data_IF_246123086895
#
_entry.id   IF_246123086895
#
_cell.length_a   1.000
_cell.length_b   1.000
_cell.length_c   1.000
_cell.angle_alpha   90.00
_cell.angle_beta   90.00
_cell.angle_gamma   90.00
#
_symmetry.space_group_name_H-M   'P 1'
#
loop_
_entity.id
_entity.type
_entity.pdbx_description
1 polymer ?
#
# COMPACT_ATOMS: atom_id res chain seq x y z
N UNK A 1 11.42 21.87 12.19
CA UNK A 1 10.55 21.51 11.53
C UNK A 1 11.80 20.28 10.59
N UNK A 2 11.84 18.89 10.88
CA UNK A 2 12.60 17.85 10.31
C UNK A 2 12.61 18.23 8.76
N UNK A 3 13.87 18.00 8.28
CA UNK A 3 13.65 18.15 6.35
C UNK A 3 13.05 17.01 5.63
N UNK A 4 12.03 17.27 5.05
CA UNK A 4 11.34 16.38 4.43
C UNK A 4 12.13 15.12 3.73
N UNK A 5 12.64 14.15 3.72
CA UNK A 5 13.52 14.08 2.21
C UNK A 5 12.86 12.70 1.17
N UNK A 6 12.33 13.17 0.70
CA UNK A 6 11.51 11.80 -0.56
C UNK A 6 12.66 11.34 -1.36
N UNK A 7 12.71 9.92 -1.26
CA UNK A 7 13.36 9.19 -1.93
C UNK A 7 12.74 8.09 -2.56
N UNK A 8 13.44 7.49 -3.24
CA UNK A 8 12.66 6.54 -3.83
C UNK A 8 11.50 5.60 -4.01
N UNK A 9 11.76 4.95 -2.30
CA UNK A 9 10.71 4.21 -1.23
C UNK A 9 10.05 5.16 -0.76
N UNK A 10 10.11 6.89 -1.01
CA UNK A 10 9.17 7.99 -0.52
C UNK A 10 9.79 8.21 0.71
N UNK A 11 8.54 8.82 1.88
CA UNK A 11 9.24 9.60 2.92
C UNK A 11 8.39 8.90 4.12
N UNK A 12 9.56 8.48 4.94
CA UNK A 12 8.96 7.99 5.92
C UNK A 12 8.85 8.69 7.36
N UNK A 13 8.38 8.80 8.44
CA UNK A 13 8.29 9.30 9.60
C UNK A 13 7.88 9.15 10.85
N UNK A 14 7.83 9.34 11.96
CA UNK A 14 7.11 9.01 13.11
C UNK A 14 5.84 9.93 13.22
N UNK A 15 4.76 9.11 13.17
CA UNK A 15 3.43 9.93 13.22
C UNK A 15 3.58 10.64 14.64
N UNK A 16 2.72 11.58 14.82
CA UNK A 16 2.57 12.63 15.16
C UNK A 16 3.68 13.98 15.74
N UNK A 17 5.07 13.54 15.10
CA UNK A 17 5.98 14.24 15.18
C UNK A 17 6.42 14.78 13.74
N UNK A 18 7.21 14.28 13.02
CA UNK A 18 7.59 15.00 11.86
C UNK A 18 6.44 14.39 10.52
N UNK A 19 5.78 12.98 11.13
CA UNK A 19 4.72 12.41 10.08
C UNK A 19 3.75 13.14 11.17
N UNK A 20 3.14 14.51 10.13
CA UNK A 20 2.07 15.12 10.69
C UNK A 20 1.11 15.92 9.72
N UNK A 21 0.05 16.36 9.91
CA UNK A 21 -1.34 16.93 9.11
C UNK A 21 -0.16 17.97 7.82
N UNK A 22 0.71 19.12 8.53
CA UNK A 22 1.16 19.69 7.76
C UNK A 22 2.01 19.01 6.75
N UNK A 23 2.93 18.33 7.50
CA UNK A 23 3.65 17.83 6.46
C UNK A 23 3.47 16.91 5.56
N UNK A 24 2.27 15.98 5.80
CA UNK A 24 1.61 15.21 4.72
C UNK A 24 1.29 16.05 3.58
N UNK A 25 0.40 17.14 3.94
CA UNK A 25 -0.52 18.21 3.28
C UNK A 25 0.79 18.69 2.05
N UNK A 26 2.50 19.08 2.30
CA UNK A 26 2.93 19.69 1.97
C UNK A 26 3.85 18.58 0.76
N UNK A 27 3.77 16.84 1.73
CA UNK A 27 3.86 16.45 0.31
C UNK A 27 2.97 16.17 -0.77
N UNK A 28 1.51 16.04 -0.02
CA UNK A 28 0.44 15.25 -0.93
C UNK A 28 0.21 16.83 -2.06
N UNK A 29 0.99 18.34 -1.77
CA UNK A 29 0.78 19.12 -2.69
C UNK A 29 2.08 18.86 -3.86
N UNK A 30 2.84 18.47 -3.30
CA UNK A 30 4.49 18.22 -4.51
C UNK A 30 3.89 17.39 -5.27
N UNK A 31 3.22 15.73 -4.57
CA UNK A 31 3.23 15.07 -5.94
C UNK A 31 1.90 15.53 -6.34
N UNK A 32 0.85 16.30 -6.45
CA UNK A 32 0.01 16.78 -6.86
C UNK A 32 -0.12 18.03 -7.92
N UNK A 33 1.27 18.53 -7.85
CA UNK A 33 1.92 19.29 -8.63
C UNK A 33 2.95 18.77 -9.88
N UNK A 34 3.52 17.88 -9.44
CA UNK A 34 4.44 16.90 -10.16
C UNK A 34 3.07 16.03 -11.40
N UNK A 35 2.24 15.15 -10.80
CA UNK A 35 1.09 15.14 -12.04
C UNK A 35 0.46 15.78 -12.55
N UNK A 36 0.42 16.90 -12.53
CA UNK A 36 -0.18 18.31 -12.91
C UNK A 36 0.88 18.69 -14.05
N UNK A 37 2.19 19.21 -13.51
CA UNK A 37 2.86 19.62 -14.42
C UNK A 37 3.06 18.50 -15.41
N UNK A 38 3.44 16.98 -15.80
CA UNK A 38 3.87 16.08 -16.19
C UNK A 38 2.63 15.51 -17.13
N UNK A 39 1.16 15.73 -16.94
CA UNK A 39 0.05 14.78 -17.04
C UNK A 39 -1.16 15.67 -17.39
N UNK A 40 -1.09 16.77 -16.95
CA UNK A 40 -2.29 17.54 -16.19
C UNK A 40 -3.42 16.75 -15.71
N UNK A 41 -4.87 17.40 -15.44
CA UNK A 41 -6.08 16.90 -14.58
C UNK A 41 -6.47 15.95 -14.98
N UNK A 42 -6.30 15.40 -16.37
CA UNK A 42 -6.94 13.97 -16.64
C UNK A 42 -6.07 12.90 -16.37
N UNK A 43 -5.09 12.70 -15.53
CA UNK A 43 -4.73 11.82 -14.95
C UNK A 43 -4.98 11.53 -13.77
N UNK A 44 -5.54 10.01 -13.37
CA UNK A 44 -6.43 9.74 -12.51
C UNK A 44 -5.03 9.53 -11.41
N UNK A 45 -5.52 9.41 -9.94
CA UNK A 45 -4.63 9.68 -8.98
C UNK A 45 -5.75 8.44 -7.44
N UNK A 46 -4.88 7.31 -7.75
CA UNK A 46 -4.95 6.04 -6.82
C UNK A 46 -4.32 6.48 -5.40
N UNK A 47 -5.21 6.07 -4.67
CA UNK A 47 -4.72 6.30 -3.09
C UNK A 47 -5.01 4.98 -2.41
N UNK A 48 -3.95 4.31 -1.96
CA UNK A 48 -4.32 3.21 -0.68
C UNK A 48 -3.41 3.30 0.80
N UNK A 49 -4.00 2.80 1.47
CA UNK A 49 -2.88 2.22 3.10
C UNK A 49 -2.94 1.13 3.50
N UNK A 50 -1.78 0.99 4.08
CA UNK A 50 -1.43 -0.41 5.14
C UNK A 50 -2.61 -0.35 6.44
N UNK A 51 -2.45 -1.05 7.22
CA UNK A 51 -3.22 -0.94 8.57
C UNK A 51 -2.36 -0.18 10.04
N UNK A 52 -1.49 0.57 9.44
CA UNK A 52 -1.04 1.56 10.67
C UNK A 52 -1.88 2.76 10.94
N UNK A 53 -1.15 2.70 12.19
CA UNK A 53 -2.04 3.84 12.95
C UNK A 53 -1.60 5.01 11.96
N UNK A 54 -3.12 6.10 11.51
CA UNK A 54 -3.32 7.24 11.00
C UNK A 54 -3.04 6.86 9.39
N UNK A 55 -3.18 5.48 8.89
CA UNK A 55 -3.17 5.34 7.27
C UNK A 55 -4.33 6.17 7.01
N UNK A 56 -5.23 5.37 6.74
CA UNK A 56 -6.26 5.58 6.21
C UNK A 56 -7.00 7.43 6.70
N UNK A 57 -6.61 7.67 7.77
CA UNK A 57 -6.92 9.24 7.74
C UNK A 57 -6.32 10.80 6.93
N UNK A 58 -4.97 9.65 6.97
CA UNK A 58 -4.13 10.84 6.08
C UNK A 58 -4.21 10.51 4.64
N UNK A 59 -4.36 9.18 4.41
CA UNK A 59 -4.91 8.96 3.11
C UNK A 59 -6.60 9.56 2.27
N UNK A 60 -7.27 9.89 3.43
CA UNK A 60 -8.43 10.32 3.18
C UNK A 60 -8.05 11.90 3.02
N UNK A 61 -7.52 12.59 3.79
CA UNK A 61 -6.94 14.12 3.83
C UNK A 61 -6.35 13.81 2.41
N UNK A 62 -5.57 13.25 1.79
CA UNK A 62 -4.50 13.71 0.86
C UNK A 62 -5.26 13.43 -0.26
N UNK A 63 -6.62 12.38 -0.29
CA UNK A 63 -7.09 12.31 -1.35
C UNK A 63 -7.65 13.59 -1.94
N UNK A 64 -8.83 13.99 -0.67
CA UNK A 64 -9.49 15.34 -0.61
C UNK A 64 -8.35 16.44 -1.21
N UNK A 65 -7.63 16.76 -0.75
CA UNK A 65 -6.58 17.61 -1.26
C UNK A 65 -6.45 17.47 -2.73
N UNK A 66 -6.10 15.98 -3.03
CA UNK A 66 -5.89 16.18 -4.61
C UNK A 66 -7.56 16.55 -5.33
N UNK A 67 -8.23 16.22 -4.72
CA UNK A 67 -9.53 17.06 -5.29
C UNK A 67 -9.88 18.35 -5.21
N UNK A 68 -9.53 18.85 -4.45
CA UNK A 68 -9.53 20.40 -3.92
C UNK A 68 -8.88 21.33 -5.40
N UNK A 69 -8.11 20.09 -5.40
CA UNK A 69 -6.60 20.73 -6.99
C UNK A 69 -7.59 20.40 -8.13
N UNK A 70 -7.97 19.42 -8.44
CA UNK A 70 -9.30 19.43 -9.89
C UNK A 70 -9.00 17.95 -10.14
N UNK A 71 -8.13 17.24 -9.40
CA UNK A 71 -8.06 15.48 -9.43
C UNK A 71 -8.98 14.91 -9.47
N UNK A 72 -9.64 13.91 -10.36
CA UNK A 72 -10.16 13.04 -10.32
C UNK A 72 -9.29 11.74 -9.03
N UNK A 73 -9.67 11.30 -7.68
CA UNK A 73 -9.52 10.56 -7.00
C UNK A 73 -10.13 9.16 -6.48
N UNK A 74 -9.13 7.85 -6.81
CA UNK A 74 -9.93 6.78 -6.24
C UNK A 74 -9.05 6.77 -4.62
N UNK A 75 -9.69 6.10 -3.63
CA UNK A 75 -9.26 5.70 -2.60
C UNK A 75 -9.44 4.19 -2.26
N UNK A 76 -8.98 3.56 -1.29
CA UNK A 76 -9.58 2.43 -1.29
C UNK A 76 -10.09 2.50 -0.19
N UNK A 77 -11.40 1.34 -0.51
CA UNK A 77 -12.16 0.99 0.63
C UNK A 77 -11.62 -0.01 1.97
N UNK A 78 -10.12 -0.37 1.77
CA UNK A 78 -10.13 -1.19 2.55
C UNK A 78 -8.37 -1.27 2.48
N UNK A 79 -7.65 -1.84 3.19
CA UNK A 79 -6.55 -1.84 3.79
C UNK A 79 -6.19 -2.93 2.26
N UNK A 80 -4.74 -2.28 2.09
CA UNK A 80 -4.44 -2.44 0.29
C UNK A 80 -2.93 -2.88 0.53
N UNK A 81 -2.02 -4.38 0.21
CA UNK A 81 -0.77 -4.22 0.01
C UNK A 81 -0.19 -3.43 -0.83
N UNK A 82 0.58 -2.63 -1.28
CA UNK A 82 1.52 -1.91 -2.44
C UNK A 82 1.62 -2.64 -3.43
N UNK A 83 1.67 -4.03 -3.98
CA UNK A 83 1.45 -4.43 -5.11
C UNK A 83 0.28 -4.95 -5.54
N UNK A 84 -0.51 -4.58 -4.79
CA UNK A 84 -2.32 -4.68 -5.71
C UNK A 84 -2.24 -2.95 -5.87
N UNK A 85 -1.92 -2.00 -5.18
CA UNK A 85 -2.17 -0.81 -6.02
C UNK A 85 -1.33 -0.67 -7.03
N UNK A 86 -0.02 -1.08 -7.13
CA UNK A 86 0.62 -0.70 -8.13
C UNK A 86 0.12 -1.58 -9.32
N UNK A 87 -0.20 -2.54 -9.25
CA UNK A 87 -0.92 -3.13 -10.63
C UNK A 87 -2.20 -1.96 -10.98
N UNK A 88 -3.25 -1.86 -10.01
CA UNK A 88 -3.84 -1.22 -10.34
C UNK A 88 -3.54 0.59 -10.77
N UNK A 89 -2.81 1.25 -10.38
CA UNK A 89 -1.97 2.14 -11.01
C UNK A 89 -1.80 1.87 -12.74
N UNK A 90 -1.09 1.12 -12.92
CA UNK A 90 -0.96 0.07 -14.39
C UNK A 90 -2.25 0.14 -15.40
N UNK A 91 -3.13 -0.74 -14.53
CA UNK A 91 -4.41 -1.01 -15.06
C UNK A 91 -5.29 0.32 -15.51
N UNK A 92 -5.02 0.69 -14.65
CA UNK A 92 -6.04 2.64 -14.87
C UNK A 92 -5.20 3.41 -15.50
N UNK A 93 -3.52 3.28 -15.84
CA UNK A 93 -3.44 4.25 -16.28
C UNK A 93 -3.31 5.43 -15.52
N UNK A 94 -2.98 5.48 -14.17
CA UNK A 94 -2.99 6.40 -12.84
C UNK A 94 -1.87 6.46 -12.38
N UNK A 95 -1.64 7.75 -11.23
CA UNK A 95 -0.39 7.67 -10.75
C UNK A 95 -1.39 6.67 -9.29
N UNK A 96 -0.40 6.55 -8.72
CA UNK A 96 -0.62 6.21 -7.03
C UNK A 96 -0.19 6.68 -5.55
N UNK A 97 -0.41 6.67 -4.70
CA UNK A 97 -0.16 7.25 -3.10
C UNK A 97 -0.38 6.06 -2.48
N UNK A 98 0.68 5.23 -1.85
CA UNK A 98 0.73 4.44 -0.77
C UNK A 98 0.81 5.02 1.10
N UNK A 99 -0.39 4.69 1.37
CA UNK A 99 0.40 5.16 2.50
C UNK A 99 1.13 4.08 3.39
N UNK A 100 2.18 3.82 3.64
CA UNK A 100 2.97 2.78 4.47
C UNK A 100 4.10 3.48 4.63
N UNK A 101 4.53 2.77 6.02
CA UNK A 101 6.23 2.39 5.96
C UNK A 101 6.81 0.85 6.18
N UNK A 102 5.83 0.49 5.14
CA UNK A 102 6.61 -1.28 5.02
C UNK A 102 6.86 -1.86 6.34
N UNK A 103 8.36 -2.08 6.62
CA UNK A 103 8.88 -3.10 7.54
C UNK A 103 9.40 -1.88 8.76
N UNK A 104 9.37 -0.79 8.09
CA UNK A 104 9.59 -0.09 9.21
C UNK A 104 8.85 -0.23 11.33
N UNK A 105 9.51 0.40 12.25
CA UNK A 105 8.56 0.15 13.66
C UNK A 105 6.85 0.48 13.02
N UNK A 106 5.96 0.48 14.30
CA UNK A 106 4.58 0.71 14.28
C UNK A 106 4.14 1.73 14.86
N UNK A 107 5.14 2.68 14.91
CA UNK A 107 5.09 4.09 15.28
C UNK A 107 5.45 5.21 13.78
N UNK A 108 5.97 4.33 12.54
CA UNK A 108 6.23 5.45 11.43
C UNK A 108 5.13 5.08 10.66
N UNK A 109 4.91 6.32 9.87
CA UNK A 109 4.18 5.85 8.88
C UNK A 109 5.07 6.60 7.52
N UNK A 110 4.38 6.36 6.10
CA UNK A 110 5.12 7.08 5.36
C UNK A 110 4.20 7.25 3.56
N UNK A 111 4.74 8.22 3.01
CA UNK A 111 4.13 8.07 1.68
C UNK A 111 4.87 8.06 0.54
N UNK A 112 4.51 6.73 -0.28
CA UNK A 112 5.25 6.67 -1.26
C UNK A 112 4.38 6.57 -2.33
N UNK A 113 5.42 7.60 -3.28
CA UNK A 113 4.54 7.79 -4.79
C UNK A 113 4.86 6.41 -5.47
N UNK A 114 3.75 6.39 -6.29
CA UNK A 114 4.12 4.95 -7.33
C UNK A 114 3.76 5.81 -8.56
N UNK A 115 4.73 5.87 -9.56
CA UNK A 115 3.98 6.19 -11.42
C UNK A 115 3.45 5.49 -11.92
N UNK A 116 3.13 6.17 -13.12
CA UNK A 116 2.13 5.02 -13.55
C UNK A 116 2.54 3.78 -14.55
N UNK A 117 3.70 3.98 -14.23
CA UNK A 117 4.12 2.74 -14.99
C UNK A 117 4.42 1.24 -14.10
N UNK A 118 4.11 1.79 -12.34
CA UNK A 118 3.80 0.99 -11.38
C UNK A 118 5.18 0.61 -10.75
N UNK A 119 5.76 0.86 -11.22
CA UNK A 119 7.71 0.85 -10.37
C UNK A 119 7.77 1.75 -9.14
N UNK A 120 9.29 1.93 -8.52
CA UNK A 120 9.22 2.85 -7.90
C UNK A 120 9.44 4.02 -8.83
N UNK A 121 9.04 5.20 -7.74
CA UNK A 121 9.65 6.66 -8.30
C UNK A 121 11.41 6.78 -8.48
N UNK A 122 11.83 7.17 -10.14
CA UNK A 122 13.28 7.36 -10.21
C UNK A 122 13.71 8.45 -9.85
N UNK A 123 15.16 8.79 -9.41
CA UNK A 123 15.86 10.00 -9.07
C UNK A 123 15.40 11.22 -9.40
N UNK A 124 15.26 11.51 -10.67
CA UNK A 124 14.34 12.69 -11.34
C UNK A 124 12.91 12.65 -11.04
N UNK A 125 12.10 11.60 -10.71
CA UNK A 125 11.03 12.09 -10.09
C UNK A 125 11.30 12.97 -8.68
N UNK A 126 12.02 12.00 -8.37
CA UNK A 126 12.17 12.33 -6.48
C UNK A 126 12.59 13.83 -6.34
N UNK A 127 13.77 14.27 -7.22
CA UNK A 127 13.80 15.54 -6.98
C UNK A 127 13.28 16.35 -7.91
N UNK A 128 12.27 16.51 -8.51
CA UNK A 128 11.67 17.09 -8.84
C UNK A 128 10.19 17.13 -7.44
N UNK A 129 9.70 16.35 -7.22
CA UNK A 129 8.72 15.91 -5.61
C UNK A 129 9.83 16.68 -5.04
N UNK A 130 11.30 16.64 -4.33
CA UNK A 130 11.80 17.35 -3.55
C UNK A 130 11.67 18.99 -3.40
N UNK A 131 12.00 19.50 -4.83
CA UNK A 131 11.53 21.11 -5.92
C UNK A 131 10.15 21.38 -5.40
N UNK A 132 9.56 20.61 -5.53
CA UNK A 132 7.94 20.90 -5.38
C UNK A 132 7.23 21.03 -4.03
N UNK A 133 8.16 20.79 -3.14
CA UNK A 133 7.78 20.99 -1.40
C UNK A 133 7.49 22.50 -1.63
N UNK A 134 8.45 23.08 -1.79
CA UNK A 134 8.48 24.93 -1.64
C UNK A 134 7.78 25.67 -2.87
N UNK A 135 6.94 24.60 -3.45
CA UNK A 135 6.35 25.41 -4.92
C UNK A 135 4.68 25.80 -4.37
N UNK A 136 4.78 26.94 -4.91
CA UNK A 136 2.94 26.78 -5.16
C UNK A 136 2.21 26.42 -6.08
N UNK A 137 1.15 25.49 -5.21
CA UNK A 137 0.40 25.24 -6.35
C UNK A 137 -1.17 25.33 -5.78
N UNK A 138 -1.76 25.88 -6.36
CA UNK A 138 -3.25 26.49 -6.31
C UNK A 138 -4.17 25.46 -7.13
N UNK A 139 -5.76 25.54 -6.23
CA UNK A 139 -6.81 24.80 -6.84
C UNK A 139 -7.09 25.71 -8.28
N UNK A 140 -6.74 24.50 -9.14
CA UNK A 140 -7.50 24.37 -10.87
C UNK A 140 -8.90 24.17 -11.25
N UNK A 141 -9.61 23.66 -10.33
CA UNK A 141 -10.95 23.08 -10.90
C UNK A 141 -11.64 22.37 -9.39
N UNK A 142 -12.57 21.95 -9.84
CA UNK A 142 -13.63 20.82 -8.85
C UNK A 142 -13.30 19.47 -8.97
N UNK A 143 -12.07 18.50 -8.56
CA UNK A 143 -12.31 17.06 -8.21
C UNK A 143 -12.76 16.51 -8.03
N UNK A 144 -12.89 15.08 -7.54
CA UNK A 144 -14.01 14.34 -6.75
C UNK A 144 -13.03 13.19 -6.20
N UNK A 145 -13.38 12.39 -5.00
CA UNK A 145 -13.32 11.52 -4.38
C UNK A 145 -14.16 10.09 -4.22
N UNK A 146 -13.54 9.32 -5.03
CA UNK A 146 -14.43 7.60 -5.03
C UNK A 146 -14.14 6.67 -4.38
N UNK A 147 -14.64 6.24 -3.57
CA UNK A 147 -14.00 4.71 -2.78
C UNK A 147 -14.22 3.71 -3.71
N UNK A 148 -12.62 3.03 -4.11
CA UNK A 148 -13.03 1.99 -5.15
C UNK A 148 -12.27 0.54 -4.47
N UNK A 149 -12.81 -0.45 -5.20
CA UNK A 149 -12.14 -1.83 -4.67
C UNK A 149 -11.29 -2.36 -5.46
N UNK A 150 -9.68 -2.20 -5.67
CA UNK A 150 -8.90 -2.44 -6.21
C UNK A 150 -8.70 -4.01 -6.59
N UNK A 151 -9.05 -4.74 -5.43
CA UNK A 151 -8.86 -6.41 -5.27
C UNK A 151 -9.15 -7.25 -6.45
N UNK A 152 -10.59 -6.62 -7.21
CA UNK A 152 -10.89 -7.60 -8.50
C UNK A 152 -10.24 -7.72 -9.43
N UNK A 153 -9.46 -6.62 -10.00
CA UNK A 153 -8.47 -6.83 -10.92
C UNK A 153 -7.63 -7.15 -10.87
N UNK A 154 -6.91 -6.80 -9.87
CA UNK A 154 -5.68 -7.57 -9.27
C UNK A 154 -5.61 -9.37 -8.98
N UNK A 155 -6.94 -9.84 -8.69
CA UNK A 155 -7.65 -11.19 -8.37
C UNK A 155 -7.38 -11.82 -10.13
N UNK A 156 -8.12 -11.11 -10.91
CA UNK A 156 -8.42 -11.64 -11.96
C UNK A 156 -6.57 -11.91 -13.33
N UNK A 157 -6.59 -10.84 -12.41
CA UNK A 157 -4.86 -10.97 -12.90
C UNK A 157 -3.93 -12.10 -12.45
N UNK A 158 -4.12 -12.29 -11.36
CA UNK A 158 -3.16 -13.21 -10.83
C UNK A 158 -3.65 -14.71 -11.06
N UNK A 159 -4.96 -14.90 -11.19
CA UNK A 159 -5.62 -15.75 -11.91
C UNK A 159 -5.41 -16.46 -12.83
N UNK A 160 -4.87 -15.39 -14.09
CA UNK A 160 -4.11 -15.63 -15.41
C UNK A 160 -3.22 -16.23 -15.37
N UNK A 161 -2.07 -15.99 -14.42
CA UNK A 161 -0.57 -16.03 -14.16
C UNK A 161 -0.23 -17.31 -13.08
N UNK A 162 -1.09 -17.61 -12.16
CA UNK A 162 -0.98 -19.55 -11.52
C UNK A 162 -1.86 -19.74 -11.93
N UNK A 163 -1.01 -21.05 -12.13
CA UNK A 163 -2.21 -22.64 -11.99
C UNK A 163 -2.17 -22.76 -10.65
N UNK A 164 -3.78 -22.50 -10.02
CA UNK A 164 -4.33 -22.80 -9.34
C UNK A 164 -4.48 -23.95 -9.80
N UNK A 165 -5.08 -25.02 -10.68
CA UNK A 165 -5.52 -26.29 -10.41
C UNK A 165 -4.30 -27.26 -9.82
N UNK A 166 -3.20 -26.74 -10.37
CA UNK A 166 -1.64 -27.55 -10.13
C UNK A 166 -2.01 -26.96 -8.74
N UNK A 167 -2.13 -26.07 -8.33
CA UNK A 167 -1.59 -25.96 -6.30
C UNK A 167 -2.86 -26.87 -5.98
N UNK A 168 -4.17 -26.82 -6.14
CA UNK A 168 -4.71 -27.90 -5.59
C UNK A 168 -4.31 -29.73 -5.32
N UNK A 169 -3.28 -29.90 -6.16
CA UNK A 169 -2.63 -31.18 -5.93
C UNK A 169 -1.58 -31.20 -5.26
N UNK A 170 -1.38 -30.30 -4.71
CA UNK A 170 0.04 -29.87 -3.80
C UNK A 170 -0.68 -30.66 -2.36
N UNK A 171 0.13 -31.56 -1.99
CA UNK A 171 -0.19 -32.82 -1.23
C UNK A 171 0.38 -31.78 0.62
N UNK A 172 0.61 -30.61 0.42
CA UNK A 172 1.01 -29.95 1.44
C UNK A 172 -0.03 -29.48 2.47
N UNK A 173 0.01 -29.40 3.60
CA UNK A 173 -0.63 -28.54 4.56
C UNK A 173 -0.45 -27.28 4.21
N UNK A 174 -0.84 -25.94 3.70
CA UNK A 174 -0.52 -24.74 4.09
C UNK A 174 -1.14 -23.94 4.99
N UNK A 175 -0.01 -23.25 5.40
CA UNK A 175 -0.26 -22.55 6.75
C UNK A 175 0.23 -21.14 6.59
N UNK A 176 -0.94 -20.25 6.63
CA UNK A 176 -0.74 -18.34 5.82
C UNK A 176 -0.52 -17.80 7.85
N UNK A 177 0.36 -16.78 7.65
CA UNK A 177 0.87 -15.79 8.42
C UNK A 177 0.19 -14.26 8.03
N UNK A 178 -0.97 -13.86 8.37
CA UNK A 178 -1.39 -12.48 7.94
C UNK A 178 -0.13 -11.49 8.81
N UNK A 179 0.64 -12.06 10.14
CA UNK A 179 1.54 -10.96 10.74
C UNK A 179 0.57 -9.88 10.86
N UNK A 180 -0.45 -9.48 11.36
CA UNK A 180 -1.68 -8.18 11.94
C UNK A 180 -1.76 -7.19 10.08
N UNK A 181 -1.22 -7.56 9.31
CA UNK A 181 -0.80 -7.11 7.80
C UNK A 181 -1.79 -6.83 6.94
N UNK A 182 -1.08 -6.07 6.01
CA UNK A 182 -2.06 -6.00 4.28
C UNK A 182 -2.11 -7.07 3.68
N UNK A 183 -1.54 -8.42 3.67
CA UNK A 183 -1.52 -9.47 3.12
C UNK A 183 -3.19 -9.80 3.27
N UNK A 184 -3.84 -9.51 4.82
CA UNK A 184 -4.88 -10.32 4.96
C UNK A 184 -5.66 -9.72 4.16
N UNK A 185 -7.00 -10.76 3.42
CA UNK A 185 -7.92 -10.51 2.63
C UNK A 185 -7.40 -10.19 0.97
N UNK A 186 -5.94 -10.59 0.81
CA UNK A 186 -5.51 -11.00 -0.39
C UNK A 186 -4.71 -12.44 -0.75
N UNK A 187 -4.04 -13.11 0.05
CA UNK A 187 -3.34 -14.47 0.13
C UNK A 187 -4.23 -15.10 0.17
N UNK A 188 -4.92 -15.09 1.79
CA UNK A 188 -5.97 -16.13 1.97
C UNK A 188 -7.36 -16.07 0.87
N UNK A 189 -7.75 -15.06 0.77
CA UNK A 189 -8.90 -14.90 -0.68
C UNK A 189 -8.81 -15.45 -1.94
N UNK A 190 -7.11 -15.51 -2.23
CA UNK A 190 -6.84 -16.13 -2.95
C UNK A 190 -7.32 -17.72 -3.21
N UNK A 191 -6.60 -18.26 -2.27
CA UNK A 191 -6.78 -19.40 -1.46
C UNK A 191 -8.15 -19.95 -1.66
N UNK A 192 -9.27 -19.09 -0.63
CA UNK A 192 -10.59 -19.40 -1.11
C UNK A 192 -11.37 -19.45 -1.99
N UNK A 193 -11.05 -18.32 -3.10
CA UNK A 193 -11.52 -18.07 -4.33
C UNK A 193 -11.42 -19.50 -5.11
N UNK A 194 -10.15 -20.23 -4.51
CA UNK A 194 -9.80 -21.45 -5.74
C UNK A 194 -9.70 -22.68 -4.68
N UNK A 195 -10.52 -22.28 -3.91
CA UNK A 195 -11.40 -23.74 -2.55
C UNK A 195 -10.04 -24.77 -2.12
N UNK A 196 -8.84 -24.33 -2.03
CA UNK A 196 -7.17 -24.64 -1.19
C UNK A 196 -7.63 -24.17 0.24
N UNK A 197 -7.68 -24.99 0.57
CA UNK A 197 -7.43 -25.57 2.37
C UNK A 197 -6.09 -25.08 2.95
N UNK A 198 -6.26 -23.99 3.88
CA UNK A 198 -5.63 -23.68 4.27
C UNK A 198 -5.26 -23.53 6.06
N UNK A 199 -4.25 -23.22 6.67
CA UNK A 199 -4.39 -23.20 8.06
C UNK A 199 -3.79 -21.82 8.41
N UNK A 200 -4.24 -20.73 9.24
CA UNK A 200 -3.62 -19.42 9.69
C UNK A 200 -3.73 -18.33 10.59
N UNK A 201 -3.01 -17.66 10.76
CA UNK A 201 -2.25 -16.91 11.71
C UNK A 201 -2.26 -15.57 11.91
N UNK A 202 -2.48 -15.13 12.84
CA UNK A 202 -2.76 -13.77 12.77
C UNK A 202 -3.86 -12.97 12.09
N UNK A 203 -4.74 -13.14 11.35
CA UNK A 203 -5.49 -13.13 10.38
C UNK A 203 -6.53 -11.77 10.71
N UNK A 204 -5.87 -10.43 11.69
CA UNK A 204 -6.84 -9.29 11.60
C UNK A 204 -5.79 -8.35 12.07
N UNK A 205 -6.23 -6.86 11.14
CA UNK A 205 -5.51 -5.79 11.14
C UNK A 205 -4.87 -5.40 13.02
N UNK A 206 -3.88 -5.30 13.31
CA UNK A 206 -3.09 -4.74 14.71
C UNK A 206 -2.07 -3.39 13.94
N UNK A 207 -2.71 -2.33 14.44
CA UNK A 207 -1.59 -0.78 14.49
C UNK A 207 -0.45 -1.38 14.90
N UNK A 208 -0.14 -2.45 15.92
CA UNK A 208 0.83 -2.41 16.78
C UNK A 208 1.67 -3.89 16.50
N UNK A 209 1.11 -4.50 15.29
CA UNK A 209 1.31 -5.93 14.83
C UNK A 209 2.03 -7.01 16.00
N UNK A 210 1.15 -6.89 16.68
CA UNK A 210 0.93 -8.13 17.73
C UNK A 210 2.19 -7.71 18.70
N UNK A 211 2.20 -6.87 18.97
CA UNK A 211 3.51 -6.17 19.42
C UNK A 211 4.78 -6.06 18.82
N UNK A 212 5.36 -6.69 17.78
CA UNK A 212 5.97 -6.86 16.48
C UNK A 212 6.72 -5.95 15.77
N UNK A 213 6.91 -6.24 14.50
CA UNK A 213 7.49 -5.84 12.89
C UNK A 213 6.20 -6.34 11.95
N UNK A 214 6.41 -5.36 10.99
CA UNK A 214 5.41 -6.13 10.19
C UNK A 214 6.35 -6.90 8.93
N UNK A 215 7.30 -7.67 9.48
CA UNK A 215 8.65 -8.40 8.96
C UNK A 215 8.55 -9.81 9.03
N UNK A 216 8.77 -10.47 7.99
CA UNK A 216 8.71 -11.45 8.37
C UNK A 216 10.00 -12.23 8.31
N UNK A 217 10.85 -11.96 9.07
CA UNK A 217 12.12 -12.45 9.87
C UNK A 217 11.66 -13.54 11.21
N UNK A 218 12.39 -14.71 11.37
CA UNK A 218 12.38 -15.24 12.25
C UNK A 218 12.35 -15.19 13.34
N UNK A 219 12.59 -14.39 14.05
CA UNK A 219 12.14 -13.73 15.35
C UNK A 219 11.07 -13.38 16.09
N UNK A 220 10.40 -12.89 14.66
CA UNK A 220 8.87 -12.85 14.32
C UNK A 220 7.95 -13.50 13.94
N UNK A 221 8.09 -15.04 13.55
CA UNK A 221 7.32 -15.52 12.77
C UNK A 221 7.41 -17.00 13.77
N UNK A 222 7.88 -17.12 15.00
CA UNK A 222 8.42 -18.12 15.54
C UNK A 222 6.87 -19.13 15.51
N UNK A 223 5.84 -18.66 15.93
CA UNK A 223 4.27 -19.08 16.10
C UNK A 223 4.50 -19.92 14.54
N UNK A 224 4.21 -19.26 13.63
CA UNK A 224 4.50 -19.95 12.08
C UNK A 224 5.44 -20.96 11.74
N UNK A 225 6.86 -20.63 12.25
CA UNK A 225 7.77 -21.68 12.26
C UNK A 225 7.16 -23.02 13.32
N UNK A 226 7.13 -22.82 14.79
CA UNK A 226 6.73 -24.12 15.38
C UNK A 226 5.20 -25.01 14.81
N UNK A 227 4.11 -23.72 14.14
CA UNK A 227 2.98 -25.10 13.45
C UNK A 227 3.54 -25.52 12.30
N UNK A 228 4.35 -24.83 11.69
CA UNK A 228 5.15 -26.00 10.28
C UNK A 228 5.47 -26.73 11.02
N UNK A 229 6.73 -26.68 12.01
CA UNK A 229 7.51 -28.08 12.29
C UNK A 229 6.72 -28.82 12.86
N UNK A 230 4.85 -28.63 13.42
CA UNK A 230 4.75 -29.86 14.58
C UNK A 230 3.23 -30.39 13.34
N UNK A 231 3.41 -29.61 12.08
CA UNK A 231 2.66 -30.51 11.11
C UNK A 231 3.04 -30.97 10.25
N UNK A 232 2.91 -32.42 10.04
CA UNK A 232 3.59 -33.32 8.99
C UNK A 232 3.00 -32.47 7.52
N UNK A 233 4.22 -32.79 6.40
CA UNK A 233 4.25 -32.44 5.29
C UNK A 233 3.56 -31.02 5.31
N UNK A 234 3.65 -30.06 5.78
CA UNK A 234 3.21 -28.60 5.60
C UNK A 234 4.38 -27.66 5.07
N UNK A 235 3.59 -26.53 4.76
CA UNK A 235 4.81 -25.50 4.20
C UNK A 235 4.16 -23.92 4.90
N UNK A 236 4.74 -23.06 5.18
CA UNK A 236 4.21 -21.26 5.89
C UNK A 236 4.55 -20.66 5.28
N UNK A 237 3.64 -19.73 4.72
CA UNK A 237 3.56 -18.41 4.07
C UNK A 237 3.51 -17.06 4.86
N UNK A 238 3.90 -15.93 4.84
CA UNK A 238 3.74 -14.90 5.55
C UNK A 238 4.19 -13.82 4.75
#
# INVERSE_FOLDING_TARGET
MSEIKFGTDGWRAVVGKDFNEENVRTVTKAIGKYVYDNFGLDKEIIVGYDPRNMALEYAEQSAEQLAEYGFKVFISKKVIPTPVLAYNAKHLNACAIMFTASHNPPEYLGIKFIPDYAGPATSEITDELMYNLHANFKTLGNGSVTKYNFAPDYFAHIEKLIDFKKIKTFEKNIIFDGLYAASIGYFDKLLDINEIKYDSLHMFHDTNFGGGMPEPKPKYLKELIEKVKSTPNSVGFA
#
